data_IF_561191785343
#
_entry.id   IF_561191785343
#
_cell.length_a   1.000
_cell.length_b   1.000
_cell.length_c   1.000
_cell.angle_alpha   90.00
_cell.angle_beta   90.00
_cell.angle_gamma   90.00
#
_symmetry.space_group_name_H-M   'P 1'
#
loop_
_entity.id
_entity.type
_entity.pdbx_description
1 polymer ?
#
# COMPACT_ATOMS: atom_id res chain seq x y z
N UNK A 1 15.20 15.33 3.55
CA UNK A 1 13.32 14.58 3.77
C UNK A 1 12.45 14.57 3.23
N UNK A 2 11.64 13.30 3.75
CA UNK A 2 10.58 12.56 2.98
C UNK A 2 9.94 11.95 4.26
N UNK A 3 8.52 11.22 3.75
CA UNK A 3 7.76 10.93 4.54
C UNK A 3 7.66 9.51 4.41
N UNK A 4 8.51 8.97 5.84
CA UNK A 4 8.97 7.19 5.86
C UNK A 4 7.15 7.17 6.34
N UNK A 5 7.46 5.85 5.71
CA UNK A 5 5.80 5.03 5.59
C UNK A 5 5.77 3.74 6.08
N UNK A 6 5.08 2.98 6.07
CA UNK A 6 4.95 1.01 6.37
C UNK A 6 3.89 1.01 5.05
N UNK A 7 4.90 0.38 3.88
CA UNK A 7 4.46 -0.98 2.81
C UNK A 7 3.59 -1.84 3.71
N UNK A 8 2.19 -1.70 3.16
CA UNK A 8 1.46 -3.18 3.43
C UNK A 8 1.37 -3.92 2.05
N UNK A 9 2.27 -4.89 1.64
CA UNK A 9 2.01 -5.43 0.28
C UNK A 9 1.33 -6.51 0.49
N UNK A 10 0.25 -6.94 -0.30
CA UNK A 10 -0.39 -8.43 -0.79
C UNK A 10 -0.54 -8.49 -2.29
N UNK A 11 -0.38 -10.11 -2.42
CA UNK A 11 -1.15 -10.27 -4.07
C UNK A 11 -3.06 -10.40 -3.17
N UNK A 12 -3.57 -9.45 -4.32
CA UNK A 12 -5.15 -9.54 -4.45
C UNK A 12 -5.61 -9.78 -5.51
N UNK A 13 -6.72 -10.26 -5.57
CA UNK A 13 -7.67 -10.40 -6.82
C UNK A 13 -8.02 -9.78 -6.92
N UNK A 14 -8.89 -9.68 -8.46
CA UNK A 14 -10.05 -7.92 -8.92
C UNK A 14 -11.39 -7.39 -8.25
N UNK A 15 -11.31 -8.34 -7.82
CA UNK A 15 -12.56 -7.83 -6.93
C UNK A 15 -12.34 -7.01 -5.78
N UNK A 16 -11.08 -7.67 -5.13
CA UNK A 16 -10.62 -6.04 -4.54
C UNK A 16 -10.24 -5.20 -4.64
N UNK A 17 -9.55 -4.97 -5.87
CA UNK A 17 -9.36 -3.70 -6.20
C UNK A 17 -10.71 -2.86 -6.80
N UNK A 18 -11.58 -3.83 -7.24
CA UNK A 18 -13.08 -2.92 -8.11
C UNK A 18 -14.04 -2.75 -6.61
N UNK A 19 -13.74 -3.08 -5.22
CA UNK A 19 -14.59 -2.74 -4.13
C UNK A 19 -13.66 -1.53 -3.61
N UNK A 20 -12.63 -1.17 -4.15
CA UNK A 20 -11.88 -0.34 -3.42
C UNK A 20 -11.91 0.80 -4.89
N UNK A 21 -12.08 0.40 -5.86
CA UNK A 21 -12.52 1.75 -7.18
C UNK A 21 -10.69 1.99 -7.44
N UNK A 22 -10.01 0.96 -7.21
CA UNK A 22 -8.46 1.06 -7.94
C UNK A 22 -7.81 0.28 -8.96
N UNK A 23 -7.26 1.37 -9.81
CA UNK A 23 -6.84 1.10 -11.44
C UNK A 23 -4.95 0.11 -10.78
N UNK A 24 -5.26 -0.66 -11.71
CA UNK A 24 -3.94 -1.34 -11.85
C UNK A 24 -2.56 -0.02 -12.02
N UNK A 25 -1.96 -0.22 -11.17
CA UNK A 25 -0.58 0.13 -10.87
C UNK A 25 -0.65 1.87 -10.58
N UNK A 26 -1.76 1.54 -10.47
CA UNK A 26 -2.28 3.57 -9.67
C UNK A 26 -1.10 4.17 -8.28
N UNK A 27 -1.06 4.86 -7.90
CA UNK A 27 -0.68 5.67 -6.85
C UNK A 27 -1.37 6.57 -6.58
N UNK A 28 -2.22 6.50 -5.14
CA UNK A 28 -3.57 7.84 -4.99
C UNK A 28 -2.83 7.62 -3.56
N UNK A 29 -3.77 9.13 -3.02
CA UNK A 29 -4.04 9.24 -1.23
C UNK A 29 -5.30 7.98 -0.92
N UNK A 30 -4.59 7.93 0.08
CA UNK A 30 -6.79 7.28 0.66
C UNK A 30 -7.23 8.38 1.06
N UNK A 31 -8.56 8.19 0.54
CA UNK A 31 -9.67 9.02 0.67
C UNK A 31 -10.19 8.20 2.30
N UNK A 32 -11.91 8.70 2.36
CA UNK A 32 -12.29 8.16 3.34
C UNK A 32 -12.85 6.47 2.85
N UNK A 33 -13.29 6.46 1.87
CA UNK A 33 -13.86 4.92 1.54
C UNK A 33 -12.54 4.04 1.63
N UNK A 34 -11.08 4.46 1.39
CA UNK A 34 -10.21 3.60 1.56
C UNK A 34 -9.54 3.00 2.68
N UNK A 35 -10.15 3.78 4.27
CA UNK A 35 -9.52 3.50 5.35
C UNK A 35 -10.39 1.59 5.96
N UNK A 36 -11.26 1.32 5.38
CA UNK A 36 -10.91 0.19 5.43
C UNK A 36 -10.81 -1.09 4.85
N UNK A 37 -9.72 -0.56 3.88
CA UNK A 37 -8.68 -1.35 3.06
C UNK A 37 -7.29 -1.44 3.65
N UNK A 38 -7.02 -1.07 4.58
CA UNK A 38 -6.07 -1.48 5.90
C UNK A 38 -6.23 -2.79 6.57
N UNK A 39 -7.56 -2.76 7.33
CA UNK A 39 -8.14 -3.91 8.19
C UNK A 39 -8.66 -4.95 7.24
N UNK A 40 -8.87 -4.60 6.33
CA UNK A 40 -9.30 -5.93 5.00
C UNK A 40 -7.81 -6.87 5.09
N UNK A 41 -6.98 -5.95 4.31
CA UNK A 41 -6.51 -6.38 3.32
C UNK A 41 -5.35 -7.22 4.79
N UNK A 42 -5.36 -6.99 5.52
CA UNK A 42 -4.13 -8.00 6.71
C UNK A 42 -4.86 -8.98 7.01
N UNK A 43 -6.73 -8.74 6.76
CA UNK A 43 -7.33 -10.05 7.39
C UNK A 43 -7.57 -11.30 6.32
N UNK A 44 -7.79 -10.76 4.97
CA UNK A 44 -8.01 -11.48 4.00
C UNK A 44 -7.11 -11.99 3.44
N UNK A 45 -5.61 -11.45 3.36
CA UNK A 45 -4.24 -11.76 2.82
C UNK A 45 -3.31 -12.00 3.63
N UNK A 46 -2.30 -13.03 3.44
CA UNK A 46 -1.04 -12.90 3.47
C UNK A 46 -0.15 -11.53 3.68
N UNK A 47 -0.16 -10.85 4.11
CA UNK A 47 0.34 -9.44 3.64
C UNK A 47 2.34 -9.51 4.20
N UNK A 48 2.53 -8.66 4.02
CA UNK A 48 4.31 -8.33 4.12
C UNK A 48 4.68 -7.15 4.56
N UNK A 49 5.70 -6.38 5.43
CA UNK A 49 5.21 -5.44 5.90
C UNK A 49 6.61 -4.79 5.44
N UNK A 50 7.22 -3.89 5.14
CA UNK A 50 8.26 -3.45 4.64
C UNK A 50 8.69 -1.43 4.74
N UNK A 51 9.60 -1.30 5.11
CA UNK A 51 9.60 0.42 5.62
C UNK A 51 10.39 0.94 4.15
N UNK A 52 8.99 1.98 3.82
CA UNK A 52 8.28 2.06 2.58
C UNK A 52 8.78 3.88 2.82
N UNK A 53 8.08 4.79 1.65
CA UNK A 53 8.23 5.83 1.01
C UNK A 53 9.72 6.79 0.03
N UNK A 54 9.68 7.08 -0.96
CA UNK A 54 9.98 7.08 -2.23
C UNK A 54 11.24 7.40 -1.75
N UNK A 55 11.10 9.01 -1.13
CA UNK A 55 12.63 9.33 -0.27
C UNK A 55 13.40 8.52 0.34
N UNK A 56 13.04 7.90 1.58
CA UNK A 56 13.41 6.37 2.51
C UNK A 56 14.06 5.41 1.44
N UNK A 57 13.12 4.82 0.16
CA UNK A 57 13.62 3.80 -0.67
C UNK A 57 15.26 4.12 -1.20
N UNK A 58 14.93 5.71 -2.17
CA UNK A 58 15.77 6.04 -2.85
C UNK A 58 17.59 6.11 -1.79
N UNK A 59 17.08 6.47 -0.65
CA UNK A 59 18.05 7.28 0.36
C UNK A 59 18.95 5.50 0.95
N UNK A 60 17.74 4.71 1.07
CA UNK A 60 18.60 3.17 1.48
C UNK A 60 19.62 2.35 0.76
N UNK A 61 18.91 2.90 -0.74
CA UNK A 61 19.97 2.08 -1.70
C UNK A 61 20.75 3.22 -2.17
N UNK A 62 21.01 4.17 -2.39
CA UNK A 62 22.31 4.99 -2.41
C UNK A 62 23.11 5.07 -1.46
N UNK A 63 23.26 4.41 -0.37
CA UNK A 63 24.46 4.23 1.18
C UNK A 63 25.22 2.92 0.33
#
# INVERSE_FOLDING_TARGET
>A
MGNPLLDISAVVDKDFLDKFGLKLNDQILAEEHHKALFEEIVQKNKVEYHAGGSTQNSVKIAQ
#
